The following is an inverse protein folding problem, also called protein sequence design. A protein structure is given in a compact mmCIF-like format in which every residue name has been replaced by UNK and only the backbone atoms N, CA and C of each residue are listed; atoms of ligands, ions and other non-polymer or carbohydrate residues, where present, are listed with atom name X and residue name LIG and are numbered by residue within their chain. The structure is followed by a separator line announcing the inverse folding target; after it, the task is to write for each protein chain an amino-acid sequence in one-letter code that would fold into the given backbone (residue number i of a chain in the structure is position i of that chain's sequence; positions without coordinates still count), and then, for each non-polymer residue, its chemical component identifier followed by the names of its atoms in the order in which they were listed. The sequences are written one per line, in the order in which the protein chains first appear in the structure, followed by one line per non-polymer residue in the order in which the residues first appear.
data_IF_166844813615
#
_entry.id   IF_166844813615
#
_cell.length_a   1.000
_cell.length_b   1.000
_cell.length_c   1.000
_cell.angle_alpha   90.00
_cell.angle_beta   90.00
_cell.angle_gamma   90.00
#
_symmetry.space_group_name_H-M   'P 1'
#
loop_
_entity.id
_entity.type
_entity.pdbx_description
1 polymer ?
#
# COMPACT_ATOMS: atom_id res chain seq x y z
N UNK A 1 -11.68 4.07 -28.95
CA UNK A 1 -11.42 4.80 -27.84
C UNK A 1 -10.59 3.85 -27.26
N UNK A 2 -9.31 5.06 -27.05
CA UNK A 2 -8.44 4.38 -26.05
C UNK A 2 -8.84 4.41 -24.41
N UNK A 3 -9.13 2.86 -24.11
CA UNK A 3 -9.13 2.90 -22.37
C UNK A 3 -8.39 3.44 -21.78
N UNK A 4 -7.89 4.18 -21.19
CA UNK A 4 -6.82 4.69 -20.30
C UNK A 4 -7.27 3.92 -18.76
N UNK A 5 -6.76 3.12 -18.55
CA UNK A 5 -6.39 2.03 -17.18
C UNK A 5 -6.24 2.69 -16.03
N UNK A 6 -5.48 4.12 -16.32
CA UNK A 6 -5.29 4.64 -14.92
C UNK A 6 -5.99 5.75 -14.61
N UNK A 7 -6.58 6.29 -15.68
CA UNK A 7 -7.81 7.36 -15.00
C UNK A 7 -8.85 6.68 -14.21
N UNK A 8 -9.84 5.53 -13.90
CA UNK A 8 -10.45 5.03 -13.14
C UNK A 8 -9.67 4.96 -11.39
N UNK A 9 -8.20 4.51 -11.92
CA UNK A 9 -7.86 4.33 -10.75
C UNK A 9 -7.34 5.40 -9.60
N UNK A 10 -7.50 6.66 -10.32
CA UNK A 10 -7.15 8.03 -9.48
C UNK A 10 -8.51 8.22 -9.13
N UNK A 11 -9.46 8.04 -9.60
CA UNK A 11 -10.97 8.41 -9.14
C UNK A 11 -11.75 7.46 -8.54
N UNK A 12 -11.19 6.22 -8.02
CA UNK A 12 -11.42 5.20 -7.04
C UNK A 12 -11.01 5.46 -5.84
N UNK A 13 -9.99 5.94 -5.80
CA UNK A 13 -9.19 6.42 -4.89
C UNK A 13 -9.95 7.38 -4.34
N UNK A 14 -9.80 8.93 -4.91
CA UNK A 14 -10.68 9.80 -4.91
C UNK A 14 -12.40 9.74 -4.13
N UNK A 15 -13.01 9.11 -4.62
CA UNK A 15 -14.14 8.43 -4.38
C UNK A 15 -14.17 7.48 -2.82
N UNK A 16 -13.42 6.99 -2.96
CA UNK A 16 -13.22 6.50 -1.59
C UNK A 16 -12.49 7.05 -0.48
N UNK A 17 -12.03 7.98 -0.70
CA UNK A 17 -11.25 9.10 -0.08
C UNK A 17 -9.82 8.77 0.59
N UNK A 18 -9.54 7.73 -0.55
CA UNK A 18 -8.14 7.42 0.24
C UNK A 18 -6.89 8.63 0.23
N UNK A 19 -5.95 7.94 1.03
CA UNK A 19 -4.59 9.15 0.44
C UNK A 19 -4.14 9.29 -0.89
N UNK A 20 -3.84 10.42 -1.66
CA UNK A 20 -3.68 10.04 -2.99
C UNK A 20 -2.23 10.08 -3.44
N UNK A 21 -1.51 10.81 -2.40
CA UNK A 21 0.09 10.65 -2.61
C UNK A 21 0.93 9.85 -1.73
N UNK A 22 0.51 8.11 -1.22
CA UNK A 22 0.89 7.34 -0.52
C UNK A 22 0.89 6.07 -1.53
N UNK A 23 1.91 5.77 -1.34
CA UNK A 23 1.83 3.91 -2.06
C UNK A 23 1.33 3.23 -0.99
N UNK A 24 1.29 3.25 0.42
CA UNK A 24 0.74 2.15 0.97
C UNK A 24 -0.76 2.36 1.71
N UNK A 25 -1.31 3.23 0.43
CA UNK A 25 -2.39 3.44 0.99
C UNK A 25 -3.64 2.38 1.01
N UNK A 26 -2.68 1.38 0.49
CA UNK A 26 -4.59 0.43 0.00
C UNK A 26 -4.28 -0.58 1.09
N UNK A 27 -5.35 -1.04 1.43
CA UNK A 27 -5.77 -1.37 3.07
C UNK A 27 -6.42 -3.22 2.70
N UNK A 28 -6.38 -4.25 3.14
CA UNK A 28 -7.13 -5.51 3.01
C UNK A 28 -8.63 -4.84 3.07
N UNK A 29 -9.33 -5.59 2.79
CA UNK A 29 -10.66 -6.21 2.94
C UNK A 29 -10.97 -7.00 4.32
N UNK A 30 -12.11 -6.67 5.41
CA UNK A 30 -12.05 -7.29 6.40
C UNK A 30 -12.44 -9.10 5.87
N UNK A 31 -11.73 -9.94 6.59
CA UNK A 31 -11.45 -11.34 5.64
C UNK A 31 -11.58 -11.83 6.60
N UNK A 32 -12.01 -13.54 6.94
CA UNK A 32 -11.88 -13.97 8.15
C UNK A 32 -10.54 -14.65 7.69
N UNK A 33 -10.45 -15.46 9.19
CA UNK A 33 -8.61 -16.50 9.23
C UNK A 33 -9.06 -17.82 8.17
N UNK A 34 -10.23 -18.03 8.44
CA UNK A 34 -10.93 -19.56 7.38
C UNK A 34 -12.08 -19.04 7.36
N UNK A 35 -12.07 -19.10 5.63
CA UNK A 35 -13.44 -18.65 5.10
C UNK A 35 -14.61 -20.09 5.00
N UNK A 36 -13.79 -21.11 5.25
CA UNK A 36 -14.23 -22.99 4.74
C UNK A 36 -14.68 -23.42 6.92
N UNK A 37 -14.51 -22.27 7.79
CA UNK A 37 -14.71 -22.85 8.75
C UNK A 37 -16.78 -22.76 9.18
N UNK A 38 -16.66 -24.54 9.93
CA UNK A 38 -18.24 -24.17 9.74
C UNK A 38 -19.05 -23.19 10.75
N UNK A 39 -18.45 -22.23 11.42
CA UNK A 39 -19.03 -20.89 11.58
C UNK A 39 -19.31 -20.05 10.70
N UNK A 40 -18.39 -19.66 9.84
CA UNK A 40 -18.42 -18.93 8.66
C UNK A 40 -19.43 -19.37 7.86
N UNK A 41 -19.31 -20.81 7.14
CA UNK A 41 -20.07 -21.56 6.13
C UNK A 41 -21.49 -21.16 7.05
N UNK A 42 -22.31 -22.03 7.79
CA UNK A 42 -23.15 -21.76 8.29
C UNK A 42 -23.81 -20.36 8.74
N UNK A 43 -22.88 -19.18 8.83
CA UNK A 43 -23.28 -17.81 8.75
C UNK A 43 -23.75 -17.41 7.27
N UNK A 44 -22.81 -17.71 6.15
CA UNK A 44 -22.91 -17.46 4.95
C UNK A 44 -24.46 -17.82 4.46
N UNK A 45 -24.75 -19.05 5.09
CA UNK A 45 -25.66 -20.19 4.86
C UNK A 45 -26.99 -19.62 5.05
N UNK A 46 -26.54 -18.79 6.52
CA UNK A 46 -28.00 -18.09 7.03
C UNK A 46 -28.35 -16.82 6.26
N UNK A 47 -27.59 -15.73 5.76
CA UNK A 47 -27.05 -14.84 5.73
C UNK A 47 -27.45 -14.63 3.80
N UNK A 48 -27.01 -15.45 3.17
CA UNK A 48 -26.26 -15.07 1.88
C UNK A 48 -27.58 -16.67 0.97
N UNK A 49 -28.63 -16.80 1.80
CA UNK A 49 -28.89 -18.51 1.22
C UNK A 49 -28.77 -18.68 -0.27
N UNK A 50 -28.64 -17.67 -1.09
CA UNK A 50 -28.91 -17.84 -2.77
C UNK A 50 -27.88 -18.28 -3.16
N UNK A 51 -26.56 -17.52 -2.46
CA UNK A 51 -25.15 -17.47 -2.61
C UNK A 51 -24.57 -18.58 -2.49
N UNK A 52 -25.06 -19.91 -0.84
CA UNK A 52 -24.37 -20.30 -0.08
C UNK A 52 -24.13 -21.63 -1.11
N UNK A 53 -24.54 -21.98 -1.95
CA UNK A 53 -24.60 -23.41 -2.34
C UNK A 53 -23.52 -23.16 -4.16
N UNK A 54 -23.36 -21.65 -4.31
CA UNK A 54 -22.44 -21.10 -5.24
C UNK A 54 -20.91 -21.08 -5.12
N UNK A 55 -20.64 -22.21 -5.17
CA UNK A 55 -19.15 -22.71 -4.28
C UNK A 55 -17.83 -21.65 -5.08
N UNK A 56 -17.85 -21.64 -6.04
CA UNK A 56 -16.78 -20.55 -6.98
C UNK A 56 -17.52 -19.11 -6.80
N UNK A 57 -18.82 -18.42 -5.91
CA UNK A 57 -18.64 -17.15 -5.55
C UNK A 57 -18.79 -17.44 -4.23
N UNK A 58 -18.17 -18.36 -3.51
CA UNK A 58 -18.02 -18.00 -1.23
C UNK A 58 -17.75 -17.29 -1.13
N UNK A 59 -15.80 -16.56 -2.03
CA UNK A 59 -15.62 -15.72 -1.85
C UNK A 59 -16.20 -14.27 -1.53
N UNK A 60 -17.42 -13.81 -2.04
CA UNK A 60 -18.22 -12.65 -2.51
C UNK A 60 -18.82 -12.48 -1.11
N UNK A 61 -19.89 -13.62 -0.77
CA UNK A 61 -20.43 -13.50 0.71
C UNK A 61 -19.47 -13.61 1.78
N UNK A 62 -18.74 -14.10 1.49
CA UNK A 62 -17.64 -14.42 2.70
C UNK A 62 -16.77 -12.55 3.10
N UNK A 63 -16.31 -11.87 2.17
CA UNK A 63 -15.54 -10.81 2.22
C UNK A 63 -17.00 -9.69 2.52
N UNK A 64 -18.19 -10.02 2.02
CA UNK A 64 -19.65 -8.76 2.17
C UNK A 64 -19.88 -9.31 3.85
N UNK A 65 -19.76 -10.52 4.29
CA UNK A 65 -19.92 -10.56 5.51
C UNK A 65 -18.86 -10.33 7.17
N UNK A 66 -18.24 -10.49 6.56
CA UNK A 66 -16.83 -9.85 7.29
C UNK A 66 -17.02 -8.21 7.48
N UNK A 67 -17.20 -7.74 6.14
CA UNK A 67 -17.68 -5.93 6.54
C UNK A 67 -18.65 -5.78 7.18
N UNK A 68 -19.82 -6.72 7.29
CA UNK A 68 -20.93 -6.48 7.85
C UNK A 68 -20.39 -6.58 9.06
N UNK A 69 -19.59 -7.55 10.09
CA UNK A 69 -19.22 -7.69 11.11
C UNK A 69 -18.54 -6.68 11.52
N UNK A 70 -17.27 -6.28 10.50
CA UNK A 70 -16.32 -5.15 11.13
C UNK A 70 -17.18 -3.71 11.54
N UNK A 71 -18.31 -3.28 10.99
CA UNK A 71 -19.09 -2.31 10.16
C UNK A 71 -20.38 -2.31 11.59
N UNK A 72 -20.57 -3.62 11.94
CA UNK A 72 -22.06 -3.85 12.94
C UNK A 72 -21.74 -2.89 14.25
N UNK A 73 -20.87 -2.54 14.92
CA UNK A 73 -20.72 -1.65 16.08
C UNK A 73 -21.27 -0.16 15.54
N UNK A 74 -20.89 0.55 14.46
CA UNK A 74 -21.07 1.60 13.99
C UNK A 74 -22.83 1.87 13.15
N UNK A 75 -23.08 0.50 12.99
CA UNK A 75 -24.47 0.37 12.05
C UNK A 75 -25.48 0.33 13.82
N UNK A 76 -24.76 -0.22 14.80
CA UNK A 76 -25.83 -0.14 16.00
C UNK A 76 -26.08 1.01 16.41
N UNK A 77 -24.95 1.76 16.33
CA UNK A 77 -25.30 3.15 17.16
C UNK A 77 -25.62 4.52 16.29
N UNK A 78 -26.20 4.06 15.25
CA UNK A 78 -26.60 4.90 13.98
C UNK A 78 -28.01 5.10 14.00
N UNK A 79 -29.41 3.57 13.43
CA UNK A 79 -30.50 3.73 13.26
C UNK A 79 -31.16 3.88 14.82
N UNK A 80 -32.33 3.99 14.65
CA UNK A 80 -33.16 3.86 15.86
C UNK A 80 -33.40 2.34 16.20
N UNK A 81 -33.20 2.10 17.65
CA UNK A 81 -33.33 1.17 18.10
C UNK A 81 -34.42 -0.04 17.44
N UNK A 82 -35.63 0.81 17.05
CA UNK A 82 -36.75 -0.03 16.14
C UNK A 82 -36.47 -0.58 14.68
N UNK A 83 -34.84 0.08 14.16
CA UNK A 83 -35.27 -0.20 12.94
C UNK A 83 -35.45 -1.51 12.43
N UNK A 84 -35.65 -1.92 10.74
CA UNK A 84 -36.24 -2.86 10.69
C UNK A 84 -34.62 -4.02 10.43
N UNK A 85 -33.38 -3.22 10.19
CA UNK A 85 -31.87 -3.49 10.40
C UNK A 85 -31.77 -4.54 11.40
N UNK A 86 -32.16 -4.35 12.68
CA UNK A 86 -31.89 -5.01 13.85
C UNK A 86 -32.61 -6.06 13.71
N UNK A 87 -33.64 -6.95 12.86
CA UNK A 87 -34.60 -8.02 13.01
C UNK A 87 -33.83 -9.11 11.84
N UNK A 88 -33.47 -8.55 10.77
CA UNK A 88 -32.69 -9.31 10.08
C UNK A 88 -30.99 -9.61 10.57
N UNK A 89 -30.62 -10.77 9.55
CA UNK A 89 -29.22 -11.26 10.23
C UNK A 89 -28.21 -10.27 9.74
N UNK A 90 -27.05 -9.83 10.37
CA UNK A 90 -26.46 -10.66 11.32
C UNK A 90 -26.71 -10.23 13.02
N UNK A 91 -27.77 -8.89 12.42
CA UNK A 91 -28.14 -7.92 13.83
C UNK A 91 -29.21 -9.05 15.32
N UNK A 92 -29.61 -10.23 14.41
CA UNK A 92 -30.83 -10.59 15.40
C UNK A 92 -30.00 -11.73 16.55
N UNK A 93 -28.54 -11.97 16.09
CA UNK A 93 -28.39 -13.00 16.99
C UNK A 93 -26.70 -12.34 17.05
N UNK A 94 -26.14 -12.15 18.83
CA UNK A 94 -25.22 -11.13 19.14
C UNK A 94 -24.40 -12.08 19.63
N UNK A 95 -24.66 -13.70 20.16
CA UNK A 95 -23.55 -14.54 19.97
C UNK A 95 -22.29 -14.84 18.90
N UNK A 96 -23.12 -14.92 17.67
CA UNK A 96 -23.19 -15.49 16.10
C UNK A 96 -22.02 -14.09 15.60
N UNK A 97 -22.32 -12.85 16.07
CA UNK A 97 -21.70 -11.90 15.87
C UNK A 97 -20.63 -11.45 16.54
N UNK A 98 -20.68 -12.20 17.70
CA UNK A 98 -19.10 -11.59 18.83
C UNK A 98 -18.36 -12.89 18.47
N UNK A 99 -19.24 -13.79 17.76
CA UNK A 99 -18.30 -15.54 17.50
C UNK A 99 -17.68 -14.79 15.81
N UNK A 100 -17.98 -14.55 14.87
CA UNK A 100 -17.54 -13.92 14.00
C UNK A 100 -16.42 -12.72 14.15
N UNK A 101 -16.45 -12.00 14.67
CA UNK A 101 -15.64 -10.70 14.97
C UNK A 101 -14.53 -11.37 15.01
N UNK A 102 -14.26 -12.00 15.96
CA UNK A 102 -13.43 -12.49 16.73
C UNK A 102 -12.41 -13.50 15.26
N UNK A 103 -12.86 -14.03 14.84
CA UNK A 103 -12.46 -15.02 13.57
C UNK A 103 -12.03 -13.58 12.28
N UNK A 104 -12.58 -12.37 12.34
CA UNK A 104 -11.84 -10.93 11.70
C UNK A 104 -10.13 -11.28 11.63
N UNK A 105 -9.67 -10.91 10.51
CA UNK A 105 -8.10 -10.11 10.84
C UNK A 105 -8.14 -9.01 9.53
N UNK A 106 -7.22 -8.69 10.42
CA UNK A 106 -7.11 -7.14 9.11
C UNK A 106 -5.33 -7.39 8.42
N UNK A 107 -4.79 -8.68 8.18
CA UNK A 107 -3.65 -9.16 7.96
C UNK A 107 -3.73 -10.30 7.86
N UNK A 108 -2.76 -10.82 6.87
CA UNK A 108 -2.75 -12.49 6.15
C UNK A 108 -1.64 -12.46 5.09
N UNK A 109 -0.73 -13.68 5.39
CA UNK A 109 0.55 -14.07 4.67
C UNK A 109 -0.42 -14.38 2.93
N UNK A 110 -1.63 -14.57 2.92
CA UNK A 110 -2.38 -14.87 1.37
C UNK A 110 -2.82 -13.76 0.82
N UNK A 111 -3.29 -12.67 1.60
CA UNK A 111 -3.32 -11.66 0.72
C UNK A 111 -2.24 -10.70 0.96
N UNK A 112 -1.95 -9.96 0.40
CA UNK A 112 -0.93 -8.64 -0.20
C UNK A 112 -2.44 -8.01 -0.24
N UNK A 113 -2.25 -6.42 -0.01
CA UNK A 113 -3.16 -5.15 -0.35
C UNK A 113 -2.33 -4.58 -1.49
N UNK A 114 -3.14 -5.04 -3.07
CA UNK A 114 -2.68 -4.57 -3.97
C UNK A 114 -2.72 -3.09 -4.40
N UNK A 115 -1.88 -2.25 -3.65
CA UNK A 115 -2.56 -0.79 -4.07
C UNK A 115 -1.77 -0.53 -5.82
N UNK A 116 -1.63 -1.54 -6.48
CA UNK A 116 -0.84 -1.51 -7.58
C UNK A 116 -1.41 -0.63 -8.57
N UNK A 117 -2.20 0.71 -8.72
CA UNK A 117 -1.91 1.31 -9.80
C UNK A 117 -0.57 1.62 -10.71
N UNK A 118 -0.41 2.08 -11.99
CA UNK A 118 1.45 2.34 -12.33
C UNK A 118 1.50 3.48 -11.41
N UNK A 119 1.04 4.79 -11.39
CA UNK A 119 1.14 5.54 -10.80
C UNK A 119 2.05 5.45 -9.42
N UNK A 120 1.53 5.06 -8.63
CA UNK A 120 2.21 4.80 -7.71
C UNK A 120 3.57 4.21 -7.57
N UNK A 121 4.21 3.53 -8.37
CA UNK A 121 5.62 3.03 -8.34
C UNK A 121 6.09 4.82 -8.44
N UNK A 122 5.44 5.89 -9.42
CA UNK A 122 6.04 6.66 -9.53
C UNK A 122 6.17 7.66 -8.48
N UNK A 123 5.04 7.23 -8.00
CA UNK A 123 5.21 7.65 -6.16
C UNK A 123 6.20 7.68 -5.41
N UNK A 124 6.59 6.20 -4.83
CA UNK A 124 7.27 5.04 -4.39
C UNK A 124 8.50 6.11 -4.54
N UNK A 125 8.73 6.00 -6.48
CA UNK A 125 9.88 6.51 -7.02
C UNK A 125 10.38 8.03 -6.54
N UNK A 126 9.70 8.59 -6.22
CA UNK A 126 9.64 10.19 -6.04
C UNK A 126 10.07 10.50 -4.09
N UNK A 127 9.80 9.45 -3.64
CA UNK A 127 9.93 9.10 -2.08
C UNK A 127 11.55 8.52 -1.93
N UNK A 128 11.85 7.54 -3.27
CA UNK A 128 12.70 6.73 -2.99
C UNK A 128 14.15 8.24 -3.54
N UNK A 129 14.24 8.92 -4.47
CA UNK A 129 14.56 10.05 -4.83
C UNK A 129 14.68 11.24 -3.91
N UNK A 130 13.51 12.03 -3.28
CA UNK A 130 13.54 13.02 -2.19
C UNK A 130 14.56 12.40 -1.07
N UNK A 131 14.57 11.18 -0.66
CA UNK A 131 15.54 10.70 0.57
C UNK A 131 16.94 10.55 -0.12
N UNK A 132 17.67 10.35 -1.47
CA UNK A 132 18.30 10.73 -2.09
C UNK A 132 18.77 11.93 -2.08
N UNK A 133 17.91 12.83 -1.94
CA UNK A 133 18.25 14.45 -2.36
C UNK A 133 18.76 15.16 -1.12
N UNK A 134 18.20 14.33 -0.12
CA UNK A 134 18.27 14.98 1.50
C UNK A 134 19.45 14.54 1.61
N UNK A 135 20.08 13.61 1.18
CA UNK A 135 21.17 12.91 1.69
C UNK A 135 22.78 13.82 0.94
N UNK A 136 22.63 14.22 0.22
CA UNK A 136 23.45 14.95 -0.46
C UNK A 136 24.41 15.88 0.24
N UNK A 137 23.26 17.00 0.70
CA UNK A 137 24.36 18.24 2.11
C UNK A 137 25.20 17.71 2.93
N UNK A 138 24.45 16.30 3.36
CA UNK A 138 25.31 15.99 4.20
C UNK A 138 26.65 14.30 3.76
N UNK A 139 26.72 14.03 2.57
CA UNK A 139 27.45 13.87 2.12
C UNK A 139 28.72 14.68 1.74
N UNK A 140 28.43 16.06 1.27
CA UNK A 140 29.05 16.95 0.81
C UNK A 140 29.68 17.18 1.71
N UNK A 141 28.66 17.85 3.03
CA UNK A 141 29.68 18.03 4.20
C UNK A 141 30.75 17.21 4.98
N UNK A 142 30.51 15.74 4.38
CA UNK A 142 31.62 14.50 4.98
C UNK A 142 32.51 14.62 4.31
N UNK A 143 32.75 14.55 2.85
CA UNK A 143 33.74 14.46 2.39
C UNK A 143 34.59 15.78 1.93
N UNK A 144 33.94 17.12 2.32
CA UNK A 144 34.73 18.15 2.60
C UNK A 144 35.14 18.23 3.65
N UNK A 145 34.64 17.09 5.13
CA UNK A 145 35.81 17.08 6.05
C UNK A 145 37.15 16.47 5.60
N UNK A 146 36.18 15.32 5.39
CA UNK A 146 37.45 14.40 4.98
C UNK A 146 38.75 15.03 3.91
N UNK A 147 38.41 15.44 3.08
CA UNK A 147 39.70 16.70 2.96
C UNK A 147 40.47 17.91 3.41
N UNK A 148 39.86 18.17 4.41
CA UNK A 148 40.10 18.80 5.44
C UNK A 148 41.58 18.28 6.53
N UNK A 149 40.61 17.25 6.81
CA UNK A 149 41.70 16.07 7.87
C UNK A 149 42.48 15.63 7.11
N UNK A 150 42.53 15.04 5.47
CA UNK A 150 43.75 14.82 4.60
C UNK A 150 44.66 15.31 4.47
N UNK A 151 43.84 17.05 4.61
CA UNK A 151 45.52 17.93 4.56
C UNK A 151 45.88 18.58 5.59
N UNK A 152 45.27 18.32 6.99
CA UNK A 152 45.70 18.70 8.18
C UNK A 152 47.38 17.53 8.54
N UNK A 153 47.06 16.72 7.80
CA UNK A 153 48.18 15.75 7.72
C UNK A 153 49.20 15.65 6.55
N UNK A 154 49.50 16.54 5.58
CA UNK A 154 50.11 17.00 4.22
C UNK A 154 50.11 17.88 4.11
N UNK A 155 49.47 18.94 4.66
CA UNK A 155 50.42 20.44 4.83
C UNK A 155 50.28 21.40 3.65
N UNK A 156 49.28 21.09 2.74
CA UNK A 156 48.90 21.65 1.15
C UNK A 156 47.84 22.70 1.13
N UNK A 157 47.76 23.63 0.74
CA UNK A 157 46.79 24.85 0.02
C UNK A 157 45.90 24.19 -0.92
N UNK A 158 44.68 24.34 -0.55
CA UNK A 158 43.16 24.52 -1.33
C UNK A 158 43.27 24.78 -2.48
N UNK A 159 42.92 24.15 -3.83
CA UNK A 159 42.51 24.76 -4.50
C UNK A 159 41.12 24.95 -4.64
N UNK A 160 40.78 26.53 -5.74
CA UNK A 160 39.41 25.83 -6.11
C UNK A 160 38.73 25.05 -6.90
N UNK A 161 39.40 24.30 -8.12
CA UNK A 161 39.30 23.65 -8.58
C UNK A 161 39.19 21.64 -7.95
N UNK A 162 39.76 21.48 -7.12
CA UNK A 162 39.62 20.57 -6.18
C UNK A 162 38.33 20.51 -5.43
N UNK A 163 37.53 21.84 -5.10
CA UNK A 163 36.73 22.13 -4.51
C UNK A 163 35.50 21.79 -5.20
N UNK A 164 35.98 22.20 -6.46
CA UNK A 164 34.79 22.10 -7.80
C UNK A 164 34.84 20.89 -7.99
N UNK A 165 35.68 20.23 -8.20
CA UNK A 165 35.67 18.86 -8.81
C UNK A 165 34.99 17.57 -7.49
N UNK A 166 35.27 17.63 -5.92
CA UNK A 166 34.40 16.86 -5.11
C UNK A 166 33.01 17.40 -5.37
N UNK A 167 32.56 18.70 -5.27
CA UNK A 167 30.98 18.81 -5.48
C UNK A 167 30.63 18.41 -6.67
N UNK A 168 31.36 18.19 -7.46
CA UNK A 168 30.84 17.80 -9.00
C UNK A 168 30.89 16.43 -9.05
N UNK A 169 31.70 16.09 -8.55
CA UNK A 169 31.79 14.48 -8.46
C UNK A 169 30.21 13.84 -7.35
N UNK A 170 29.89 14.43 -6.14
CA UNK A 170 29.10 14.08 -5.73
C UNK A 170 27.59 14.41 -6.17
N UNK A 171 27.62 15.55 -6.67
CA UNK A 171 26.38 15.63 -7.83
C UNK A 171 26.01 14.91 -8.46
N UNK A 172 27.09 14.67 -9.40
CA UNK A 172 26.72 13.13 -10.71
C UNK A 172 27.22 12.31 -9.37
N UNK A 173 27.18 11.43 -8.70
CA UNK A 173 27.19 10.47 -8.01
C UNK A 173 25.96 10.33 -7.53
N UNK A 174 25.11 11.24 -6.88
CA UNK A 174 23.64 11.07 -6.60
C UNK A 174 22.86 11.27 -7.90
N UNK A 175 23.22 11.92 -9.24
CA UNK A 175 22.49 12.04 -10.84
C UNK A 175 22.68 10.82 -10.89
N UNK A 176 23.51 9.94 -11.30
CA UNK A 176 24.05 8.57 -11.83
C UNK A 176 23.28 7.38 -10.95
N UNK A 177 22.85 7.73 -9.58
CA UNK A 177 22.41 6.63 -8.70
C UNK A 177 21.33 6.80 -8.98
N UNK A 178 20.39 8.22 -9.55
CA UNK A 178 19.33 8.67 -9.99
C UNK A 178 18.54 7.60 -11.19
N UNK A 179 19.77 7.73 -12.09
CA UNK A 179 19.82 7.52 -13.82
C UNK A 179 19.96 5.66 -14.07
N UNK A 180 20.68 4.79 -12.59
CA UNK A 180 20.58 3.39 -12.73
C UNK A 180 19.58 3.16 -12.28
N UNK A 181 18.88 3.52 -11.30
CA UNK A 181 17.55 3.31 -10.38
C UNK A 181 16.17 3.60 -11.87
N UNK A 182 16.51 4.70 -12.60
CA UNK A 182 15.81 4.82 -13.85
C UNK A 182 15.75 3.81 -14.77
N UNK A 183 17.05 3.44 -14.94
CA UNK A 183 17.80 2.26 -16.65
C UNK A 183 17.10 1.00 -15.64
N UNK A 184 17.29 0.11 -14.39
CA UNK A 184 16.97 -1.04 -13.99
C UNK A 184 15.84 -1.26 -13.74
N UNK A 185 14.57 -0.06 -13.55
CA UNK A 185 12.99 -0.50 -13.45
C UNK A 185 12.06 -0.23 -15.20
N UNK A 186 12.93 0.41 -15.96
CA UNK A 186 12.61 0.53 -17.60
C UNK A 186 12.80 -1.15 -17.84
N UNK A 187 13.98 -1.40 -17.83
CA UNK A 187 14.02 -3.07 -18.01
C UNK A 187 12.95 -4.00 -17.09
N UNK A 188 13.30 -3.59 -15.80
CA UNK A 188 11.63 -4.29 -15.30
C UNK A 188 10.31 -4.39 -15.44
N UNK A 189 9.46 -3.21 -16.08
CA UNK A 189 8.47 -2.74 -16.42
C UNK A 189 8.45 -3.52 -18.18
N UNK A 190 9.71 -3.44 -18.89
CA UNK A 190 9.49 -4.44 -20.11
C UNK A 190 9.49 -5.90 -20.08
N UNK A 191 9.66 -6.23 -19.00
CA UNK A 191 9.87 -7.53 -18.55
C UNK A 191 8.40 -8.32 -18.06
N UNK A 192 7.74 -7.26 -17.72
CA UNK A 192 6.34 -7.51 -17.49
C UNK A 192 5.30 -7.39 -18.25
N UNK A 193 5.74 -6.58 -18.99
CA UNK A 193 5.07 -6.32 -20.09
C UNK A 193 4.63 -7.41 -21.72
N UNK A 194 6.18 -7.98 -21.86
CA UNK A 194 6.62 -8.90 -22.44
C UNK A 194 6.89 -10.45 -22.23
N UNK A 195 6.28 -11.08 -21.53
CA UNK A 195 6.40 -12.60 -20.66
C UNK A 195 6.48 -13.28 -21.87
N UNK A 196 8.07 -14.15 -22.02
CA UNK A 196 8.63 -15.08 -22.97
C UNK A 196 7.47 -16.24 -22.80
#
# INVERSE_FOLDING_TARGET
MHYERAGDQLVGRVVAGQPLNNAKFAVLPPHFKDTNSAAVLGAIKARFPALADVTHLRGIPAHGLASLEHLSNYILDIPPTKHTIFHTAPFREPLIMVALKAELVSTTPRLQPSGIPPYIEVYRLLEVQGTSIDMIPTSIVSQVRDILDERDINNNAISPSLLRQTICSDVTGGLTACHHLARTQLLSTWLMTNPS
#
